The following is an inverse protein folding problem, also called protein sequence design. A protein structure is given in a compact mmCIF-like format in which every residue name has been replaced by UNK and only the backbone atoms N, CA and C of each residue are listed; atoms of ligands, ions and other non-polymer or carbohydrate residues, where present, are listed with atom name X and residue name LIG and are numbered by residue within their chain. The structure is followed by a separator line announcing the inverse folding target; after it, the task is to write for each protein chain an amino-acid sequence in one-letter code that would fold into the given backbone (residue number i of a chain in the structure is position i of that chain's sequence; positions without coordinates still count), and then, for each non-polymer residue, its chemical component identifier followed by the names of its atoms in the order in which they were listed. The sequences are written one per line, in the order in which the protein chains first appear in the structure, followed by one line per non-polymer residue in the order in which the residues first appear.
data_IF_944186705657
#
_entry.id   IF_944186705657
#
_cell.length_a   1.000
_cell.length_b   1.000
_cell.length_c   1.000
_cell.angle_alpha   90.00
_cell.angle_beta   90.00
_cell.angle_gamma   90.00
#
_symmetry.space_group_name_H-M   'P 1'
#
loop_
_entity.id
_entity.type
_entity.pdbx_description
1 polymer ?
#
# COMPACT_ATOMS: atom_id res chain seq x y z
N UNK A 1 -2.28 -6.96 -48.38
CA UNK A 1 -2.92 -6.16 -47.84
C UNK A 1 -3.50 -6.35 -46.56
N UNK A 2 -4.43 -8.05 -46.56
CA UNK A 2 -5.01 -8.60 -45.38
C UNK A 2 -4.00 -8.34 -43.82
N UNK A 3 -3.13 -9.32 -44.35
CA UNK A 3 -2.20 -9.78 -43.41
C UNK A 3 -1.07 -8.26 -42.51
N UNK A 4 -1.57 -7.19 -43.55
CA UNK A 4 -0.87 -6.34 -42.94
C UNK A 4 -1.85 -5.52 -41.83
N UNK A 5 -3.06 -5.36 -42.20
CA UNK A 5 -3.81 -4.95 -41.66
C UNK A 5 -4.29 -5.87 -40.24
N UNK A 6 -4.36 -7.18 -40.14
CA UNK A 6 -3.95 -7.98 -39.05
C UNK A 6 -2.91 -7.67 -38.04
N UNK A 7 -1.80 -7.55 -38.76
CA UNK A 7 -0.70 -7.33 -37.85
C UNK A 7 -0.92 -5.49 -37.28
N UNK A 8 -1.28 -4.57 -38.11
CA UNK A 8 -1.37 -3.63 -37.86
C UNK A 8 -2.81 -3.73 -36.16
N UNK A 9 -3.92 -4.59 -36.11
CA UNK A 9 -4.80 -5.00 -35.51
C UNK A 9 -3.87 -5.75 -34.08
N UNK A 10 -3.09 -6.81 -34.28
CA UNK A 10 -2.40 -6.93 -33.19
C UNK A 10 -1.26 -6.42 -32.49
N UNK A 11 -0.46 -5.23 -33.31
CA UNK A 11 -0.01 -4.47 -32.56
C UNK A 11 -0.31 -3.45 -31.91
N UNK A 12 -1.72 -3.00 -32.18
CA UNK A 12 -2.58 -1.85 -31.72
C UNK A 12 -3.51 -2.74 -30.28
N UNK A 13 -3.73 -4.35 -29.95
CA UNK A 13 -4.35 -4.58 -28.86
C UNK A 13 -3.11 -4.80 -28.24
N UNK A 14 -1.77 -5.30 -28.41
CA UNK A 14 -0.75 -5.73 -27.80
C UNK A 14 -0.31 -4.00 -27.16
N UNK A 15 -0.75 -2.97 -27.96
CA UNK A 15 0.12 -1.67 -27.01
C UNK A 15 -0.66 -1.05 -25.99
N UNK A 16 -2.16 -1.85 -26.14
CA UNK A 16 -3.22 -1.36 -25.04
C UNK A 16 -2.80 -1.30 -23.37
N UNK A 17 -2.04 -2.37 -23.34
CA UNK A 17 -2.24 -2.83 -22.05
C UNK A 17 -0.68 -2.48 -21.20
N UNK A 18 -0.44 -1.92 -21.50
CA UNK A 18 1.06 -1.02 -20.65
C UNK A 18 1.44 0.42 -20.37
N UNK A 19 0.46 1.08 -20.06
CA UNK A 19 0.74 2.52 -19.91
C UNK A 19 -0.48 2.93 -18.69
N UNK A 20 0.29 3.46 -17.36
CA UNK A 20 -0.65 3.51 -16.37
C UNK A 20 -1.36 2.07 -15.76
N UNK A 21 -0.79 1.04 -14.69
CA UNK A 21 -1.05 0.50 -13.54
C UNK A 21 -2.24 1.30 -12.76
N UNK A 22 -3.38 0.82 -13.29
CA UNK A 22 -4.91 1.46 -12.74
C UNK A 22 -4.45 1.79 -11.26
N UNK A 23 -5.42 2.83 -10.44
CA UNK A 23 -5.32 3.48 -9.44
C UNK A 23 -6.22 2.58 -8.40
N UNK A 24 -6.76 2.14 -9.33
CA UNK A 24 -7.56 0.93 -8.59
C UNK A 24 -7.36 -0.48 -9.19
N UNK A 25 -7.42 -1.26 -8.16
CA UNK A 25 -7.47 -3.41 -8.35
C UNK A 25 -8.95 -3.82 -7.78
N UNK A 26 -9.18 -4.97 -8.37
CA UNK A 26 -10.07 -5.55 -7.80
C UNK A 26 -9.96 -6.46 -7.03
N UNK A 27 -10.68 -6.41 -5.73
CA UNK A 27 -9.98 -7.11 -4.72
C UNK A 27 -10.35 -9.01 -5.15
N UNK A 28 -9.31 -10.24 -5.15
CA UNK A 28 -8.91 -11.21 -4.89
C UNK A 28 -10.45 -11.89 -3.88
N UNK A 29 -11.09 -12.25 -3.95
CA UNK A 29 -11.99 -13.07 -3.62
C UNK A 29 -11.82 -14.92 -3.46
N UNK A 30 -11.15 -15.03 -4.21
CA UNK A 30 -10.74 -16.50 -3.62
C UNK A 30 -9.50 -16.31 -2.43
N UNK A 31 -8.84 -15.67 -2.29
CA UNK A 31 -7.78 -14.98 -1.21
C UNK A 31 -8.41 -14.25 0.05
N UNK A 32 -9.51 -13.68 -0.29
CA UNK A 32 -10.61 -12.58 0.67
C UNK A 32 -11.95 -12.99 0.20
N UNK A 33 -12.76 -14.15 1.02
CA UNK A 33 -13.56 -14.40 0.39
C UNK A 33 -14.69 -13.75 1.71
N UNK A 34 -14.45 -13.53 2.76
CA UNK A 34 -15.00 -12.52 3.50
C UNK A 34 -15.70 -10.83 2.65
N UNK A 35 -14.42 -10.58 2.28
CA UNK A 35 -14.91 -9.29 1.19
C UNK A 35 -15.52 -9.30 0.15
N UNK A 36 -16.18 -10.52 -0.53
CA UNK A 36 -17.44 -10.89 -1.70
C UNK A 36 -18.57 -9.83 -1.76
N UNK A 37 -18.95 -9.95 -0.78
CA UNK A 37 -20.49 -9.30 -0.59
C UNK A 37 -20.33 -7.94 0.40
N UNK A 38 -19.47 -7.29 0.22
CA UNK A 38 -19.22 -5.72 1.52
C UNK A 38 -19.20 -4.40 0.57
N UNK A 39 -20.47 -4.06 -0.24
CA UNK A 39 -20.81 -3.04 -1.17
C UNK A 39 -19.93 -2.46 -2.35
N UNK A 40 -18.67 -3.19 -2.13
CA UNK A 40 -17.69 -2.58 -3.47
C UNK A 40 -17.00 -3.88 -3.90
N UNK A 41 -16.04 -3.83 -4.95
CA UNK A 41 -15.34 -4.97 -5.10
C UNK A 41 -13.80 -4.60 -5.85
N UNK A 42 -13.41 -3.14 -5.65
CA UNK A 42 -12.10 -2.56 -6.00
C UNK A 42 -11.77 -2.15 -4.80
N UNK A 43 -10.06 -2.20 -4.55
CA UNK A 43 -9.69 -1.33 -3.49
C UNK A 43 -8.55 -0.67 -4.45
N UNK A 44 -7.10 -0.51 -3.55
CA UNK A 44 -6.35 0.31 -3.76
C UNK A 44 -4.95 -0.67 -5.27
N UNK A 45 -4.42 0.31 -5.98
CA UNK A 45 -3.62 -0.88 -6.64
C UNK A 45 -1.97 -0.65 -5.86
N UNK A 46 -1.81 -1.62 -4.58
CA UNK A 46 -1.08 -1.72 -3.59
C UNK A 46 0.14 -2.30 -4.44
N UNK A 47 1.30 -2.00 -3.76
CA UNK A 47 2.86 -2.86 -4.10
C UNK A 47 2.48 -3.94 -3.44
N UNK A 48 3.51 -4.92 -4.24
CA UNK A 48 3.88 -6.21 -3.27
C UNK A 48 4.81 -6.10 -2.19
N UNK A 49 4.61 -7.04 -1.35
CA UNK A 49 5.19 -6.97 -0.43
C UNK A 49 6.37 -8.45 0.09
N UNK A 50 7.66 -7.91 0.01
CA UNK A 50 8.35 -9.18 -0.82
C UNK A 50 7.70 -9.84 -1.92
N UNK A 51 7.89 -11.13 -1.96
CA UNK A 51 7.33 -11.69 -3.16
C UNK A 51 5.76 -11.85 -3.20
N UNK A 52 4.87 -11.32 -2.09
CA UNK A 52 3.73 -11.49 -1.64
C UNK A 52 3.01 -10.45 -2.30
N UNK A 53 1.38 -10.57 -2.80
CA UNK A 53 0.47 -9.51 -3.43
C UNK A 53 0.27 -8.97 -1.57
N UNK A 54 0.05 -7.71 -2.00
CA UNK A 54 -1.09 -7.37 -0.74
C UNK A 54 -1.97 -7.73 -0.24
N UNK A 55 -2.87 -8.37 -0.45
CA UNK A 55 -3.63 -8.86 -0.92
C UNK A 55 -3.65 -10.80 -0.31
N UNK A 56 -2.40 -11.37 -0.82
CA UNK A 56 -2.50 -12.29 -0.01
C UNK A 56 -1.61 -12.16 1.38
N UNK A 57 -0.62 -10.76 1.73
CA UNK A 57 -0.52 -10.46 3.06
C UNK A 57 -1.64 -10.05 3.79
N UNK A 58 -2.54 -9.26 3.66
CA UNK A 58 -3.64 -9.23 4.62
C UNK A 58 -4.28 -10.16 5.11
N UNK A 59 -4.99 -11.25 4.05
CA UNK A 59 -5.93 -12.24 3.93
C UNK A 59 -6.29 -13.00 5.10
N UNK A 60 -4.93 -13.45 5.74
CA UNK A 60 -4.84 -13.87 7.37
C UNK A 60 -5.62 -13.29 8.48
N UNK A 61 -5.26 -11.44 8.30
CA UNK A 61 -5.57 -10.46 9.29
C UNK A 61 -7.72 -10.17 8.99
N UNK A 62 -7.56 -10.10 7.27
CA UNK A 62 -9.08 -10.19 7.46
C UNK A 62 -9.73 -11.11 7.51
N UNK A 63 -9.14 -12.28 7.45
CA UNK A 63 -10.44 -13.56 7.89
C UNK A 63 -10.50 -13.73 9.27
N UNK A 64 -9.30 -13.42 10.37
CA UNK A 64 -9.09 -13.50 11.68
C UNK A 64 -10.51 -12.59 11.71
N UNK A 65 -9.78 -11.38 11.68
CA UNK A 65 -10.92 -10.07 12.43
C UNK A 65 -12.43 -10.12 11.67
N UNK A 66 -12.44 -10.99 10.77
CA UNK A 66 -13.91 -10.89 9.58
C UNK A 66 -14.60 -11.62 10.68
N UNK A 67 -13.91 -12.95 10.57
CA UNK A 67 -14.98 -14.35 11.62
C UNK A 67 -15.00 -13.94 13.29
N UNK A 68 -13.83 -13.60 13.94
CA UNK A 68 -14.18 -12.85 15.24
C UNK A 68 -14.85 -11.69 15.92
N UNK A 69 -15.90 -11.18 14.25
CA UNK A 69 -16.77 -10.28 14.64
C UNK A 69 -18.15 -10.89 13.54
N UNK A 70 -18.21 -11.65 13.09
CA UNK A 70 -19.20 -12.60 12.18
C UNK A 70 -20.68 -12.38 12.51
N UNK A 71 -20.33 -12.66 13.80
CA UNK A 71 -21.84 -12.71 14.62
C UNK A 71 -22.76 -11.44 15.20
N UNK A 72 -22.02 -11.03 15.79
CA UNK A 72 -22.41 -9.39 16.49
C UNK A 72 -23.03 -8.29 15.68
N UNK A 73 -22.05 -7.97 13.92
CA UNK A 73 -23.08 -7.20 13.58
C UNK A 73 -22.74 -7.52 12.02
N UNK A 74 -23.58 -7.35 11.24
CA UNK A 74 -24.18 -7.78 9.74
C UNK A 74 -23.32 -6.61 8.93
N UNK A 75 -22.66 -5.91 9.63
CA UNK A 75 -22.00 -4.74 9.18
C UNK A 75 -19.88 -5.58 9.82
N UNK A 76 -19.74 -6.18 10.26
CA UNK A 76 -18.55 -6.25 10.80
C UNK A 76 -17.47 -7.18 9.78
N UNK A 77 -18.01 -7.55 8.66
CA UNK A 77 -17.17 -8.04 7.65
C UNK A 77 -16.85 -6.78 6.61
N UNK A 78 -18.01 -5.60 6.49
CA UNK A 78 -17.66 -4.37 5.39
C UNK A 78 -16.87 -3.40 6.21
N UNK A 79 -16.79 -3.39 7.44
CA UNK A 79 -15.69 -2.82 8.65
C UNK A 79 -14.40 -3.39 8.40
N UNK A 80 -14.15 -4.50 8.40
CA UNK A 80 -12.45 -5.42 8.38
C UNK A 80 -12.27 -5.01 7.18
N UNK A 81 -12.86 -5.02 6.16
CA UNK A 81 -12.29 -5.17 4.78
C UNK A 81 -12.30 -3.77 4.39
N UNK A 82 -13.12 -2.60 5.29
CA UNK A 82 -12.85 -1.28 4.68
C UNK A 82 -11.21 -0.91 5.33
N UNK A 83 -11.19 -1.16 6.72
CA UNK A 83 -9.73 -1.14 7.25
C UNK A 83 -8.90 -1.65 6.56
N UNK A 84 -8.69 -2.90 5.72
CA UNK A 84 -7.18 -3.16 5.25
C UNK A 84 -7.17 -3.23 3.48
N UNK A 85 -8.02 -3.72 2.61
CA UNK A 85 -8.98 -2.96 1.68
C UNK A 85 -9.88 -1.84 1.41
N UNK A 86 -9.96 -0.64 1.43
CA UNK A 86 -10.26 0.37 1.42
C UNK A 86 -11.07 0.38 0.21
N UNK A 87 -12.13 0.82 -0.17
CA UNK A 87 -13.06 0.80 -1.10
C UNK A 87 -12.53 2.20 -1.78
N UNK A 88 -11.82 1.72 -3.33
CA UNK A 88 -10.90 2.80 -4.28
C UNK A 88 -12.13 2.93 -5.32
N UNK A 89 -12.34 4.33 -5.70
CA UNK A 89 -13.14 4.63 -7.06
C UNK A 89 -11.77 5.67 -7.83
N UNK A 90 -12.23 5.52 -9.35
CA UNK A 90 -11.92 6.36 -9.98
C UNK A 90 -11.91 8.04 -10.19
N UNK A 91 -13.28 8.21 -9.73
CA UNK A 91 -14.10 9.72 -9.19
C UNK A 91 -13.55 9.98 -7.74
N UNK A 92 -13.31 9.21 -7.16
CA UNK A 92 -12.29 10.09 -5.69
C UNK A 92 -10.76 10.08 -5.72
N UNK A 93 -10.42 10.85 -4.92
CA UNK A 93 -9.12 10.97 -4.53
C UNK A 93 -8.69 10.97 -3.03
N UNK A 94 -8.45 9.23 -3.18
CA UNK A 94 -8.40 8.81 -1.72
C UNK A 94 -9.37 7.35 -1.47
N UNK A 95 -8.93 6.83 -0.13
CA UNK A 95 -9.78 5.82 0.26
C UNK A 95 -11.09 6.19 0.85
N UNK A 96 -12.43 4.94 0.35
CA UNK A 96 -13.61 6.20 0.44
C UNK A 96 -14.10 5.27 1.63
N UNK A 97 -13.71 6.10 2.95
CA UNK A 97 -14.00 5.41 4.40
C UNK A 97 -15.65 5.04 4.89
N UNK A 98 -15.60 4.27 5.79
CA UNK A 98 -17.04 3.89 6.09
C UNK A 98 -17.47 5.60 6.65
N UNK A 99 -18.81 5.19 6.82
CA UNK A 99 -19.75 6.81 7.49
C UNK A 99 -19.64 6.27 8.75
N UNK A 100 -19.03 7.53 9.85
CA UNK A 100 -19.25 7.39 11.23
C UNK A 100 -20.51 6.65 12.00
N UNK A 101 -21.47 6.77 11.66
CA UNK A 101 -22.88 6.28 12.25
C UNK A 101 -22.59 4.86 11.97
N UNK A 102 -22.04 4.24 10.75
CA UNK A 102 -21.71 2.64 10.43
C UNK A 102 -20.90 2.32 11.66
N UNK A 103 -20.10 3.15 11.83
CA UNK A 103 -18.47 2.65 12.58
C UNK A 103 -19.42 2.52 14.43
N UNK A 104 -20.43 3.78 14.64
CA UNK A 104 -21.06 4.16 16.21
C UNK A 104 -21.36 2.59 16.13
N UNK A 105 -22.36 2.34 15.26
CA UNK A 105 -23.45 1.06 15.12
C UNK A 105 -22.56 -0.57 15.34
N UNK A 106 -21.58 -0.69 14.57
CA UNK A 106 -20.45 -1.84 14.58
C UNK A 106 -19.50 -1.77 16.08
N UNK A 107 -19.38 -0.84 17.03
CA UNK A 107 -19.10 -0.76 18.50
C UNK A 107 -20.42 -1.01 19.15
N UNK A 108 -21.41 -0.65 18.91
CA UNK A 108 -22.49 -0.81 19.76
C UNK A 108 -23.27 -2.37 19.55
N UNK A 109 -23.26 -2.86 18.44
CA UNK A 109 -23.53 -4.43 17.78
C UNK A 109 -22.18 -5.03 19.19
N UNK A 110 -21.06 -4.90 18.40
CA UNK A 110 -19.71 -5.88 18.56
C UNK A 110 -19.28 -5.60 20.27
N UNK A 111 -19.80 -4.80 20.93
CA UNK A 111 -19.27 -4.48 22.22
C UNK A 111 -18.56 -5.05 22.76
N UNK A 112 -19.22 -6.26 23.45
CA UNK A 112 -18.92 -7.14 24.28
C UNK A 112 -17.37 -8.55 23.79
N UNK A 113 -17.81 -8.69 22.09
CA UNK A 113 -16.74 -8.71 21.25
C UNK A 113 -15.32 -8.27 21.23
N UNK A 114 -15.07 -6.75 20.74
CA UNK A 114 -14.30 -5.47 20.92
C UNK A 114 -13.69 -5.40 22.20
N UNK A 115 -14.65 -5.66 23.43
CA UNK A 115 -14.31 -5.82 24.74
C UNK A 115 -13.26 -6.60 25.54
N UNK A 116 -13.94 -7.74 25.06
CA UNK A 116 -13.31 -9.27 25.33
C UNK A 116 -11.49 -9.36 24.72
N UNK A 117 -12.01 -9.26 23.04
CA UNK A 117 -10.00 -8.98 22.55
C UNK A 117 -9.66 -7.31 22.86
N UNK A 118 -10.19 -6.55 23.36
CA UNK A 118 -9.49 -5.28 24.25
C UNK A 118 -9.94 -3.82 22.95
N UNK A 119 -9.99 -4.82 21.96
CA UNK A 119 -10.21 -3.60 20.61
C UNK A 119 -11.09 -2.46 20.58
N UNK A 120 -11.97 -2.55 21.66
CA UNK A 120 -12.98 -1.49 21.68
C UNK A 120 -12.79 -0.06 22.30
N UNK A 121 -11.86 0.13 22.63
CA UNK A 121 -11.11 1.34 23.20
C UNK A 121 -10.58 2.00 21.66
N UNK A 122 -9.89 1.43 21.36
CA UNK A 122 -9.15 1.16 19.64
C UNK A 122 -9.84 1.66 18.59
N UNK A 123 -11.05 0.79 18.65
CA UNK A 123 -12.38 1.35 17.64
C UNK A 123 -13.31 2.86 17.93
N UNK A 124 -13.45 2.77 18.91
CA UNK A 124 -13.69 4.24 19.66
C UNK A 124 -13.04 5.39 18.95
N UNK A 125 -11.63 5.27 19.30
CA UNK A 125 -10.72 6.00 18.95
C UNK A 125 -10.62 6.00 17.31
N UNK A 126 -10.65 4.34 16.78
CA UNK A 126 -10.85 4.94 15.33
C UNK A 126 -11.99 5.79 14.76
N UNK A 127 -13.46 5.62 15.07
CA UNK A 127 -14.73 5.75 15.06
C UNK A 127 -14.62 7.70 14.82
N UNK A 128 -13.80 8.30 15.95
CA UNK A 128 -14.05 9.45 15.87
C UNK A 128 -12.93 10.08 14.95
N UNK A 129 -11.88 9.45 14.19
CA UNK A 129 -10.99 9.98 12.68
C UNK A 129 -12.34 9.78 11.19
N UNK A 130 -13.19 9.34 11.86
CA UNK A 130 -14.09 9.72 10.52
C UNK A 130 -15.12 10.67 11.02
N UNK A 131 -15.88 11.84 10.46
CA UNK A 131 -16.49 12.66 10.77
C UNK A 131 -15.61 14.02 10.85
N UNK A 132 -14.06 13.71 10.99
CA UNK A 132 -13.70 14.88 11.07
C UNK A 132 -14.11 15.95 9.55
N UNK A 133 -13.82 17.30 9.77
CA UNK A 133 -14.73 18.05 8.54
C UNK A 133 -13.74 18.32 7.44
N UNK A 134 -12.77 17.39 7.50
CA UNK A 134 -11.83 17.61 5.84
C UNK A 134 -12.01 16.62 4.84
N UNK A 135 -13.45 16.31 4.81
CA UNK A 135 -13.77 14.81 3.90
C UNK A 135 -15.33 15.46 3.66
N UNK A 136 -16.11 16.59 4.01
CA UNK A 136 -17.69 16.58 3.87
C UNK A 136 -18.18 16.80 2.67
N UNK A 137 -16.87 16.64 1.17
CA UNK A 137 -16.64 16.65 0.09
C UNK A 137 -17.41 15.35 -0.48
N UNK A 138 -16.59 13.94 0.28
CA UNK A 138 -16.67 12.74 -0.15
C UNK A 138 -17.67 12.15 0.46
N UNK A 139 -18.40 11.06 -0.64
CA UNK A 139 -19.27 10.26 -0.27
C UNK A 139 -19.05 9.14 0.15
N UNK A 140 -18.68 9.25 2.05
CA UNK A 140 -18.62 8.03 2.83
C UNK A 140 -19.62 6.17 2.41
N UNK A 141 -18.93 5.31 2.65
CA UNK A 141 -19.64 4.56 2.57
C UNK A 141 -20.63 3.66 3.59
N UNK A 142 -21.76 3.78 3.37
CA UNK A 142 -22.99 2.79 3.98
C UNK A 142 -23.12 1.58 3.41
N UNK A 143 -23.31 0.79 3.78
CA UNK A 143 -24.33 -0.78 3.54
C UNK A 143 -25.37 -0.20 2.95
N UNK A 144 -25.32 -1.55 2.09
CA UNK A 144 -27.37 -1.01 1.11
C UNK A 144 -27.97 -1.39 2.21
N UNK A 145 -29.33 -0.84 2.44
CA UNK A 145 -29.97 -1.07 3.25
C UNK A 145 -29.77 -0.48 4.52
N UNK A 146 -28.48 -0.07 4.95
CA UNK A 146 -27.82 0.56 5.95
C UNK A 146 -28.99 1.39 6.90
N UNK A 147 -30.01 1.56 8.23
CA UNK A 147 -30.54 2.12 8.83
C UNK A 147 -29.98 2.98 10.36
N UNK A 148 -29.55 4.20 10.43
CA UNK A 148 -28.83 4.01 11.68
C UNK A 148 -29.91 4.28 13.02
N UNK A 149 -29.67 3.27 13.96
CA UNK A 149 -30.51 3.00 14.74
C UNK A 149 -29.98 4.41 15.92
N UNK A 150 -30.48 4.85 16.58
CA UNK A 150 -29.94 5.54 17.88
C UNK A 150 -28.57 5.22 18.67
N UNK A 151 -27.63 6.44 18.33
CA UNK A 151 -26.13 6.34 18.91
C UNK A 151 -26.71 6.35 20.49
N UNK A 152 -26.18 5.24 21.12
CA UNK A 152 -25.85 5.08 22.65
C UNK A 152 -24.65 6.32 22.97
N UNK A 153 -24.91 6.32 24.23
CA UNK A 153 -24.14 7.68 24.90
C UNK A 153 -22.41 7.40 24.62
N UNK A 154 -21.73 8.27 23.96
CA UNK A 154 -20.64 8.01 23.01
C UNK A 154 -19.64 7.78 24.63
N UNK A 155 -18.41 6.73 24.28
CA UNK A 155 -17.36 6.24 25.08
C UNK A 155 -16.62 7.52 25.54
N UNK A 156 -16.73 7.66 26.91
CA UNK A 156 -15.44 8.65 27.67
C UNK A 156 -13.52 7.67 27.19
N UNK A 157 -12.68 8.86 26.33
CA UNK A 157 -11.64 7.96 26.25
C UNK A 157 -10.73 8.91 26.97
N UNK A 158 -9.64 8.52 27.87
CA UNK A 158 -8.50 9.59 28.41
C UNK A 158 -7.93 10.45 27.80
N UNK A 159 -7.48 11.85 28.20
CA UNK A 159 -6.73 12.51 27.68
C UNK A 159 -5.26 11.95 28.00
N UNK A 160 -4.58 12.24 26.03
CA UNK A 160 -3.31 11.45 26.45
C UNK A 160 -2.04 12.33 26.91
N UNK A 161 -2.25 13.81 27.15
CA UNK A 161 -1.77 14.50 28.10
C UNK A 161 -1.92 14.78 29.38
N UNK A 162 -2.99 14.58 30.06
CA UNK A 162 -3.58 14.35 31.47
C UNK A 162 -3.46 12.34 32.07
N UNK A 163 -3.46 11.80 30.98
CA UNK A 163 -3.25 10.45 31.54
C UNK A 163 -1.57 10.18 31.58
N UNK A 164 -1.36 9.95 32.95
CA UNK A 164 -0.21 10.10 33.22
C UNK A 164 0.90 8.96 32.55
N UNK A 165 1.76 9.74 31.74
CA UNK A 165 2.74 8.97 30.94
C UNK A 165 2.53 7.73 30.21
N UNK A 166 2.41 7.22 28.90
CA UNK A 166 1.30 6.31 28.21
C UNK A 166 2.21 5.16 29.05
N UNK A 167 1.55 4.07 29.57
CA UNK A 167 1.96 2.50 30.50
C UNK A 167 2.56 2.58 29.38
N UNK A 168 3.60 1.41 29.53
CA UNK A 168 4.51 0.65 28.78
C UNK A 168 6.36 1.26 28.77
N UNK A 169 6.07 3.11 28.94
CA UNK A 169 7.37 3.57 29.21
C UNK A 169 8.12 3.28 30.61
N UNK A 170 9.44 2.98 30.57
CA UNK A 170 10.41 2.27 31.23
C UNK A 170 9.73 0.62 32.19
N UNK A 171 8.81 0.62 31.42
CA UNK A 171 8.24 -1.06 31.68
C UNK A 171 7.18 -0.64 32.77
N UNK A 172 6.57 0.25 32.92
CA UNK A 172 5.48 1.01 34.01
C UNK A 172 4.21 0.39 33.63
N UNK A 173 3.39 -0.33 34.41
CA UNK A 173 1.45 -1.10 34.06
C UNK A 173 1.43 -0.89 35.48
N UNK A 174 1.86 0.04 36.23
CA UNK A 174 1.04 0.12 37.33
C UNK A 174 -0.43 0.93 37.27
N UNK A 175 -0.44 2.17 36.12
CA UNK A 175 -1.64 2.91 35.57
C UNK A 175 -2.56 2.43 34.80
N UNK A 176 -2.20 1.01 34.49
CA UNK A 176 -3.43 0.22 33.70
C UNK A 176 -4.45 0.06 34.77
N UNK A 177 -5.70 0.01 33.90
CA UNK A 177 -6.85 -0.67 34.70
C UNK A 177 -6.58 -1.59 34.85
N UNK A 178 -7.04 -2.71 35.80
CA UNK A 178 -7.09 -4.27 36.07
C UNK A 178 -7.02 -4.97 34.95
N UNK A 179 -8.48 -4.77 34.21
CA UNK A 179 -8.68 -5.58 32.75
C UNK A 179 -7.43 -5.45 32.07
N UNK A 180 -6.98 -4.35 31.15
CA UNK A 180 -6.00 -4.14 30.38
C UNK A 180 -4.80 -4.21 30.64
N UNK A 181 -4.64 -4.52 32.36
CA UNK A 181 -2.93 -5.25 32.86
C UNK A 181 -3.38 -6.58 33.21
N UNK A 182 -4.27 -7.42 32.91
CA UNK A 182 -4.25 -8.91 33.15
C UNK A 182 -4.26 -9.39 31.47
N UNK A 183 -4.89 -8.61 30.62
CA UNK A 183 -4.63 -8.80 29.09
C UNK A 183 -3.41 -8.60 28.74
N UNK A 184 -2.61 -7.39 28.88
CA UNK A 184 -1.07 -7.62 28.37
C UNK A 184 -0.57 -8.36 29.11
N UNK A 185 -0.57 -9.20 30.76
CA UNK A 185 0.18 -10.05 31.01
C UNK A 185 -0.36 -11.01 30.34
N UNK A 186 -1.07 -11.20 29.79
CA UNK A 186 -1.21 -12.62 29.18
C UNK A 186 -0.94 -12.86 27.61
N UNK A 187 -1.33 -11.67 26.83
CA UNK A 187 -0.52 -11.01 25.79
C UNK A 187 1.06 -11.23 25.34
N UNK A 188 1.46 -10.66 26.50
CA UNK A 188 3.42 -10.66 26.81
C UNK A 188 3.77 -12.27 27.41
N UNK A 189 2.66 -13.10 27.47
CA UNK A 189 3.22 -13.96 28.14
C UNK A 189 3.28 -15.16 27.04
N UNK A 190 2.07 -14.99 25.95
CA UNK A 190 2.29 -15.80 24.64
C UNK A 190 3.39 -15.04 23.92
N UNK A 191 3.88 -13.95 23.96
CA UNK A 191 5.34 -13.87 24.04
C UNK A 191 6.31 -14.20 24.45
N UNK A 192 6.15 -14.90 25.82
CA UNK A 192 7.68 -15.58 26.27
C UNK A 192 8.85 -16.20 25.55
N UNK A 193 8.68 -17.31 24.67
CA UNK A 193 9.09 -17.29 24.03
C UNK A 193 10.23 -16.72 22.94
N UNK A 194 9.78 -15.34 22.37
CA UNK A 194 10.31 -14.90 21.78
C UNK A 194 11.20 -13.35 22.10
N UNK A 195 10.11 -12.88 23.55
CA UNK A 195 11.15 -12.15 24.57
C UNK A 195 12.05 -12.44 24.80
N UNK A 196 12.13 -14.07 25.22
CA UNK A 196 13.39 -14.76 25.59
C UNK A 196 14.35 -14.55 24.77
N UNK A 197 14.59 -14.73 23.47
CA UNK A 197 15.43 -14.83 22.22
C UNK A 197 16.12 -13.46 22.43
N UNK A 198 15.53 -12.37 22.92
CA UNK A 198 16.49 -10.95 22.53
C UNK A 198 16.27 -10.58 21.55
N UNK A 199 15.35 -10.87 20.73
CA UNK A 199 15.99 -10.53 19.02
C UNK A 199 15.86 -9.14 19.07
N UNK A 200 14.72 -8.51 19.75
CA UNK A 200 14.19 -6.71 19.73
C UNK A 200 14.19 -6.07 20.96
N UNK A 201 15.29 -5.51 21.62
CA UNK A 201 14.91 -4.72 22.98
C UNK A 201 13.50 -3.67 22.45
N UNK A 202 12.90 -3.59 21.68
CA UNK A 202 11.66 -2.86 21.47
C UNK A 202 10.44 -3.80 21.58
N UNK A 203 10.49 -5.09 21.16
CA UNK A 203 9.60 -6.04 21.50
C UNK A 203 8.78 -5.93 22.45
N UNK A 204 8.62 -5.73 23.60
CA UNK A 204 8.62 -5.95 24.46
C UNK A 204 7.43 -4.38 24.74
N UNK A 205 8.09 -3.48 24.26
CA UNK A 205 7.67 -2.11 24.15
C UNK A 205 5.87 -2.31 23.42
N UNK A 206 6.56 -2.65 22.03
CA UNK A 206 5.57 -2.53 20.97
C UNK A 206 4.40 -3.76 21.39
N UNK A 207 4.45 -4.38 22.12
CA UNK A 207 3.17 -5.73 22.15
C UNK A 207 2.69 -4.60 23.43
N UNK A 208 3.41 -4.13 24.28
CA UNK A 208 2.71 -3.34 25.25
C UNK A 208 1.78 -1.90 24.51
N UNK A 209 2.45 -1.35 23.65
CA UNK A 209 1.51 -0.16 22.93
C UNK A 209 0.87 -1.00 22.05
N UNK A 210 1.05 -1.99 21.61
CA UNK A 210 -0.70 -2.64 21.04
C UNK A 210 -1.74 -2.59 21.64
N UNK A 211 -1.50 -3.19 22.71
CA UNK A 211 -2.45 -3.41 23.79
C UNK A 211 -3.36 -2.08 24.71
N UNK A 212 -2.32 -1.21 25.09
CA UNK A 212 -2.71 0.18 25.83
C UNK A 212 -2.62 1.76 24.96
N UNK A 213 -2.44 1.82 24.35
CA UNK A 213 -2.71 3.02 23.34
C UNK A 213 -3.71 3.70 22.83
N UNK A 214 -5.23 3.53 23.59
CA UNK A 214 -6.36 4.39 23.07
C UNK A 214 -7.00 5.52 23.93
N UNK A 215 -5.43 6.63 23.90
CA UNK A 215 -6.39 8.04 24.06
C UNK A 215 -6.57 8.62 23.62
N UNK A 216 -6.79 9.91 23.87
CA UNK A 216 -7.67 11.27 23.21
C UNK A 216 -6.25 12.93 23.08
N UNK A 217 -6.24 12.92 22.24
CA UNK A 217 -5.45 13.89 22.39
C UNK A 217 -6.33 15.37 22.07
N UNK A 218 -5.41 16.65 22.75
CA UNK A 218 -6.44 17.91 22.44
C UNK A 218 -7.12 18.41 21.00
N UNK A 219 -6.69 17.70 19.92
CA UNK A 219 -6.91 17.89 18.75
C UNK A 219 -7.52 16.70 17.80
N UNK A 220 -8.14 15.77 19.06
CA UNK A 220 -9.25 14.77 18.38
C UNK A 220 -8.29 13.57 17.68
N UNK A 221 -6.96 13.71 17.82
CA UNK A 221 -5.95 12.64 17.31
C UNK A 221 -5.76 11.24 18.44
N UNK A 222 -5.25 10.11 18.09
CA UNK A 222 -5.32 9.22 19.11
C UNK A 222 -3.95 8.90 19.05
N UNK A 223 -3.49 7.85 20.22
CA UNK A 223 -1.68 7.56 19.91
C UNK A 223 -1.90 5.85 19.04
N UNK A 224 -0.83 6.09 18.46
CA UNK A 224 -0.52 4.02 18.49
C UNK A 224 0.94 3.78 18.37
N UNK A 225 1.75 2.80 18.28
CA UNK A 225 2.83 2.54 18.09
C UNK A 225 3.58 3.04 16.36
N UNK A 226 4.59 3.62 16.75
CA UNK A 226 4.78 3.66 15.01
C UNK A 226 5.31 2.56 13.60
N UNK A 227 4.65 2.64 12.73
CA UNK A 227 4.88 1.77 11.81
C UNK A 227 6.61 1.69 11.81
N UNK A 228 6.75 2.33 11.95
CA UNK A 228 8.89 2.15 11.70
C UNK A 228 9.27 1.31 13.01
N UNK A 229 8.84 1.11 14.08
CA UNK A 229 9.05 0.89 15.33
C UNK A 229 8.89 -0.47 15.27
N UNK A 230 7.35 -0.91 14.34
CA UNK A 230 6.99 -1.98 14.05
C UNK A 230 7.30 -2.76 12.67
N UNK A 231 7.98 -2.26 11.89
CA UNK A 231 8.49 -2.49 11.11
C UNK A 231 10.06 -3.14 11.54
N UNK A 232 10.90 -2.39 12.41
CA UNK A 232 11.89 -2.93 13.19
C UNK A 232 11.83 -4.25 13.90
N UNK A 233 11.07 -4.34 14.85
CA UNK A 233 10.48 -5.18 15.31
C UNK A 233 9.94 -6.47 14.57
N UNK A 234 9.48 -6.27 13.58
CA UNK A 234 9.47 -7.33 12.46
C UNK A 234 10.45 -7.91 12.28
N UNK A 235 11.36 -7.31 11.19
CA UNK A 235 12.60 -7.17 10.55
C UNK A 235 13.35 -8.16 11.51
N UNK A 236 13.79 -8.16 12.89
CA UNK A 236 14.23 -8.32 14.02
C UNK A 236 14.06 -9.62 14.53
N UNK A 237 12.90 -10.10 14.29
CA UNK A 237 12.55 -10.89 15.49
C UNK A 237 11.63 -11.93 14.35
N UNK A 238 11.01 -12.21 13.05
CA UNK A 238 10.40 -12.71 12.33
C UNK A 238 10.91 -13.98 11.98
N UNK A 239 11.76 -14.09 12.39
CA UNK A 239 12.24 -16.16 12.36
C UNK A 239 11.85 -16.34 13.77
N UNK A 240 11.78 -15.64 14.87
CA UNK A 240 11.30 -16.25 15.79
C UNK A 240 9.94 -16.46 16.05
N UNK A 241 9.53 -15.19 15.50
CA UNK A 241 7.55 -15.69 15.41
C UNK A 241 7.34 -16.92 14.68
N UNK A 242 8.22 -17.16 13.69
CA UNK A 242 7.66 -17.97 12.45
C UNK A 242 8.47 -19.26 13.68
N UNK A 243 9.61 -19.54 14.07
CA UNK A 243 9.83 -20.82 14.74
C UNK A 243 8.99 -21.28 15.73
N UNK A 244 8.48 -20.22 16.78
CA UNK A 244 7.04 -20.61 17.65
C UNK A 244 5.68 -20.55 17.45
N UNK A 245 5.63 -19.99 15.94
CA UNK A 245 4.15 -20.04 15.65
C UNK A 245 3.32 -19.04 16.04
N UNK A 246 3.85 -17.81 16.40
CA UNK A 246 3.64 -16.88 16.78
C UNK A 246 2.72 -15.44 15.75
N UNK A 247 1.69 -15.41 15.85
CA UNK A 247 0.57 -14.63 14.80
C UNK A 247 0.49 -13.10 15.46
N UNK A 248 2.05 -12.70 14.88
CA UNK A 248 2.49 -11.37 15.32
C UNK A 248 1.98 -10.53 14.40
N UNK A 249 0.98 -9.24 15.06
CA UNK A 249 0.57 -7.99 13.91
C UNK A 249 1.03 -7.42 12.92
N UNK A 250 0.36 -6.95 11.75
CA UNK A 250 1.37 -6.73 10.47
C UNK A 250 1.29 -5.18 10.41
N UNK A 251 2.41 -4.92 10.18
CA UNK A 251 3.14 -3.48 10.18
C UNK A 251 2.61 -2.87 8.96
N UNK A 252 1.41 -2.52 8.82
CA UNK A 252 0.95 -2.04 7.55
C UNK A 252 1.01 -0.39 7.76
N UNK A 253 1.65 0.13 6.77
CA UNK A 253 1.70 1.51 6.92
C UNK A 253 0.88 2.65 6.39
N UNK A 254 0.09 3.41 7.10
CA UNK A 254 -1.34 4.07 6.78
C UNK A 254 -0.75 4.97 5.88
N UNK A 255 0.02 6.00 6.63
CA UNK A 255 0.01 7.67 6.59
C UNK A 255 1.78 7.80 6.75
N UNK A 256 2.06 8.91 6.35
CA UNK A 256 3.03 9.35 7.03
C UNK A 256 3.66 9.45 8.40
N UNK A 257 4.38 9.63 9.34
CA UNK A 257 4.51 9.14 10.72
C UNK A 257 4.36 10.96 11.19
N UNK A 258 3.61 10.67 12.12
CA UNK A 258 3.79 12.33 12.67
C UNK A 258 4.77 11.60 14.67
N UNK A 259 5.58 11.98 14.60
CA UNK A 259 6.32 11.06 16.13
C UNK A 259 5.65 11.91 17.32
N UNK A 260 5.36 11.34 18.39
CA UNK A 260 4.81 12.07 19.88
C UNK A 260 5.39 11.61 20.94
N UNK A 261 7.09 10.78 20.44
CA UNK A 261 7.99 10.39 21.38
C UNK A 261 7.76 8.81 21.73
N UNK A 262 9.10 7.92 22.53
CA UNK A 262 9.18 7.05 22.71
C UNK A 262 8.92 5.65 21.93
N UNK A 263 8.49 5.53 20.80
CA UNK A 263 7.91 4.67 19.62
C UNK A 263 6.64 5.14 19.62
N UNK A 264 6.14 6.00 20.12
CA UNK A 264 4.38 6.32 20.05
C UNK A 264 4.09 7.56 18.52
N UNK A 265 3.29 7.17 17.44
CA UNK A 265 3.24 8.29 16.71
C UNK A 265 1.70 8.65 16.73
N UNK A 266 1.47 10.08 16.52
CA UNK A 266 -0.04 10.47 16.63
C UNK A 266 -0.50 9.94 15.13
N UNK A 267 -1.48 9.29 15.47
CA UNK A 267 -2.60 9.20 14.40
C UNK A 267 -4.12 9.91 14.22
N UNK A 268 -4.09 11.26 13.27
CA UNK A 268 -5.06 12.31 13.30
C UNK A 268 -5.81 12.01 11.96
N UNK A 269 -5.55 10.82 11.41
CA UNK A 269 -6.75 10.46 10.41
C UNK A 269 -6.78 8.70 10.14
N UNK A 270 -8.18 8.13 10.34
CA UNK A 270 -8.07 6.65 10.14
C UNK A 270 -7.29 6.17 9.69
N UNK A 271 -7.26 4.92 10.09
CA UNK A 271 -5.60 4.35 9.80
C UNK A 271 -6.48 2.92 8.35
N UNK A 272 -5.93 3.81 7.56
CA UNK A 272 -6.06 2.68 6.04
C UNK A 272 -4.89 2.56 5.78
N UNK A 273 -4.46 1.64 4.37
CA UNK A 273 -3.53 1.35 3.61
C UNK A 273 -3.53 2.61 2.77
N UNK A 274 -3.00 3.61 2.13
CA UNK A 274 -3.19 4.10 0.86
C UNK A 274 -2.02 4.23 0.10
N UNK A 275 -1.74 3.37 -1.26
CA UNK A 275 -0.35 4.17 -1.96
C UNK A 275 0.19 6.08 -2.06
N UNK A 276 1.30 6.18 -1.32
CA UNK A 276 1.42 7.40 -2.08
C UNK A 276 1.17 8.27 -3.06
N UNK A 277 0.42 9.13 -3.98
CA UNK A 277 0.43 9.33 -4.77
C UNK A 277 1.48 10.41 -5.18
N UNK A 278 2.05 10.68 -4.55
CA UNK A 278 3.08 12.25 -4.19
C UNK A 278 4.36 12.11 -3.80
N UNK A 279 5.02 10.91 -3.59
CA UNK A 279 6.43 10.97 -3.40
C UNK A 279 6.92 9.59 -3.37
N UNK A 280 7.93 9.23 -4.22
CA UNK A 280 9.17 7.75 -3.86
C UNK A 280 9.07 7.33 -2.58
N UNK A 281 8.28 5.86 -3.17
CA UNK A 281 9.03 5.55 -1.41
C UNK A 281 10.45 5.22 -1.28
N UNK A 282 11.83 5.58 -0.34
CA UNK A 282 12.74 5.62 -0.03
C UNK A 282 12.72 3.84 0.77
N UNK A 283 12.86 3.03 -0.26
CA UNK A 283 12.63 1.68 0.34
C UNK A 283 14.50 1.79 0.91
N UNK A 284 14.69 1.82 2.28
CA UNK A 284 16.24 1.34 2.64
C UNK A 284 16.52 0.05 2.12
N UNK A 285 17.49 -0.10 1.11
CA UNK A 285 18.23 -0.87 0.74
C UNK A 285 19.27 -0.41 1.28
N UNK A 286 19.71 -0.84 2.59
CA UNK A 286 20.82 -0.19 3.41
C UNK A 286 21.68 -1.67 2.63
N UNK A 287 23.22 -1.04 1.95
CA UNK A 287 23.89 -2.09 1.35
C UNK A 287 24.56 -2.92 2.50
N UNK A 288 24.91 -4.32 2.21
CA UNK A 288 25.41 -5.42 2.94
C UNK A 288 27.17 -5.05 2.98
N UNK A 289 27.71 -4.95 3.75
CA UNK A 289 29.10 -4.62 4.17
C UNK A 289 29.24 -6.57 4.35
N UNK A 290 29.28 -7.30 3.80
CA UNK A 290 29.88 -8.56 3.52
C UNK A 290 31.19 -8.46 3.57
N UNK A 291 31.82 -8.60 5.08
CA UNK A 291 32.74 -8.77 5.03
C UNK A 291 33.49 -10.27 3.67
N UNK A 292 34.30 -10.21 3.25
CA UNK A 292 34.67 -11.11 1.96
C UNK A 292 35.94 -11.94 2.63
N UNK A 293 35.75 -13.36 2.53
CA UNK A 293 37.05 -14.30 2.16
C UNK A 293 37.52 -15.11 1.30
N UNK A 294 38.11 -15.43 0.72
CA UNK A 294 38.23 -15.81 -0.71
C UNK A 294 38.36 -17.78 -0.81
N UNK A 295 37.98 -18.49 -2.22
CA UNK A 295 37.99 -19.03 -3.08
C UNK A 295 36.58 -19.83 -2.53
N UNK A 296 36.13 -21.15 -3.12
CA UNK A 296 36.99 -21.84 -4.66
C UNK A 296 35.94 -21.74 -5.98
N UNK A 297 36.65 -21.80 -6.70
CA UNK A 297 36.65 -21.89 -8.65
C UNK A 297 35.92 -23.34 -9.31
N UNK A 298 34.38 -23.32 -9.34
CA UNK A 298 34.43 -24.06 -10.86
C UNK A 298 32.87 -23.53 -11.40
N UNK A 299 32.21 -23.29 -12.50
CA UNK A 299 32.61 -24.08 -13.77
C UNK A 299 31.73 -25.57 -13.68
N UNK A 300 30.74 -26.39 -14.80
CA UNK A 300 30.27 -25.26 -15.83
C UNK A 300 28.83 -25.90 -16.33
N UNK A 301 28.00 -25.27 -17.30
CA UNK A 301 27.39 -26.42 -18.17
C UNK A 301 25.77 -27.25 -18.07
N UNK A 302 25.81 -27.12 -19.00
CA UNK A 302 24.34 -28.45 -19.41
C UNK A 302 22.94 -28.55 -18.27
N UNK A 303 21.59 -28.90 -18.53
CA UNK A 303 21.04 -29.04 -19.85
C UNK A 303 20.14 -30.22 -20.28
N UNK A 304 19.09 -29.54 -20.87
CA UNK A 304 17.76 -30.91 -20.55
C UNK A 304 16.84 -30.71 -21.51
N UNK A 305 16.53 -31.13 -22.34
CA UNK A 305 14.97 -31.09 -23.32
C UNK A 305 13.41 -31.69 -22.91
N UNK A 306 12.81 -31.41 -23.48
CA UNK A 306 11.10 -32.00 -23.30
C UNK A 306 10.65 -31.91 -24.64
N UNK A 307 10.28 -33.26 -25.05
CA UNK A 307 9.85 -33.74 -26.10
C UNK A 307 8.44 -34.66 -25.48
N UNK A 308 7.58 -34.23 -26.43
CA UNK A 308 6.58 -35.34 -26.66
C UNK A 308 5.23 -35.22 -28.07
N UNK A 309 4.80 -35.62 -28.88
CA UNK A 309 3.63 -35.01 -29.79
C UNK A 309 2.85 -35.87 -29.18
N UNK A 310 1.52 -35.03 -29.79
CA UNK A 310 0.14 -36.08 -30.55
C UNK A 310 -0.90 -35.39 -31.40
N UNK A 311 -0.74 -36.11 -32.17
CA UNK A 311 -1.61 -35.74 -33.54
C UNK A 311 -3.38 -35.80 -33.52
N UNK A 312 -3.83 -35.60 -33.90
CA UNK A 312 -5.60 -36.08 -34.59
C UNK A 312 -5.63 -35.58 -36.18
N UNK A 313 -6.75 -36.25 -36.59
CA UNK A 313 -6.63 -36.17 -38.38
C UNK A 313 -8.24 -35.95 -38.49
N UNK A 314 -8.67 -35.10 -39.30
CA UNK A 314 -9.25 -35.12 -40.74
C UNK A 314 -10.87 -35.83 -40.91
N UNK A 315 -11.51 -34.61 -41.50
CA UNK A 315 -13.14 -34.98 -41.76
C UNK A 315 -14.02 -34.30 -42.76
N UNK A 316 -14.44 -34.60 -44.04
CA UNK A 316 -15.02 -33.85 -45.20
C UNK A 316 -16.51 -34.24 -45.43
N UNK A 317 -17.12 -34.13 -46.14
CA UNK A 317 -17.31 -33.62 -47.28
C UNK A 317 -18.78 -32.20 -47.18
N UNK A 318 -19.55 -32.23 -48.35
CA UNK A 318 -19.50 -31.61 -49.88
C UNK A 318 -20.95 -30.00 -50.11
N UNK A 319 -21.02 -30.01 -50.52
CA UNK A 319 -22.21 -28.89 -51.74
C UNK A 319 -22.86 -27.87 -51.04
N UNK A 320 -23.55 -27.00 -51.55
CA UNK A 320 -23.69 -27.02 -53.30
C UNK A 320 -24.40 -25.79 -53.89
N UNK A 321 -24.68 -25.69 -54.75
CA UNK A 321 -25.00 -24.34 -56.02
C UNK A 321 -26.35 -23.85 -55.99
N UNK A 322 -27.28 -23.03 -56.60
CA UNK A 322 -26.64 -21.39 -58.00
C UNK A 322 -27.51 -20.37 -58.13
N UNK A 323 -27.19 -19.67 -58.84
CA UNK A 323 -27.88 -18.53 -59.38
C UNK A 323 -28.45 -16.84 -58.62
N UNK A 324 -28.08 -16.16 -59.21
CA UNK A 324 -28.36 -15.57 -60.91
C UNK A 324 -28.33 -14.15 -60.82
N UNK A 325 -27.56 -13.69 -62.07
CA UNK A 325 -28.31 -12.59 -62.83
C UNK A 325 -27.92 -11.54 -61.73
N UNK A 326 -27.99 -10.21 -62.16
CA UNK A 326 -27.18 -9.26 -63.49
C UNK A 326 -26.58 -8.08 -64.11
N UNK A 327 -26.65 -7.74 -65.65
CA UNK A 327 -25.39 -7.10 -65.83
C UNK A 327 -24.97 -5.48 -64.80
N UNK A 328 -24.00 -4.63 -64.92
CA UNK A 328 -24.00 -3.54 -65.52
C UNK A 328 -22.15 -3.50 -65.88
N UNK A 329 -21.89 -3.67 -67.14
CA UNK A 329 -20.49 -3.56 -67.99
C UNK A 329 -19.98 -1.74 -67.99
N UNK A 330 -19.15 -1.42 -67.19
CA UNK A 330 -18.36 0.13 -67.85
C UNK A 330 -16.87 -0.66 -67.83
N UNK A 331 -16.16 -0.31 -68.86
CA UNK A 331 -14.70 -0.21 -69.28
C UNK A 331 -13.94 0.24 -68.03
N UNK A 332 -12.55 -0.81 -67.91
CA UNK A 332 -12.19 -0.18 -66.77
C UNK A 332 -11.06 0.82 -67.43
N UNK A 333 -10.46 2.13 -65.88
CA UNK A 333 -9.32 3.31 -66.52
C UNK A 333 -8.82 3.00 -65.20
N UNK A 334 -7.76 2.45 -65.85
CA UNK A 334 -6.49 2.41 -64.66
C UNK A 334 -6.57 1.51 -63.07
N UNK A 335 -7.32 0.88 -62.35
CA UNK A 335 -7.29 0.67 -61.19
C UNK A 335 -5.75 0.82 -60.42
N UNK A 336 -4.59 0.42 -61.29
CA UNK A 336 -3.60 0.45 -60.69
C UNK A 336 -2.88 1.58 -60.56
N UNK A 337 -2.82 2.55 -61.43
CA UNK A 337 -2.60 3.74 -60.66
C UNK A 337 -3.36 4.70 -59.65
N UNK A 338 -4.65 4.68 -58.77
CA UNK A 338 -5.55 4.65 -58.10
C UNK A 338 -4.71 4.27 -56.67
N UNK A 339 -4.52 2.95 -57.08
CA UNK A 339 -4.13 2.13 -55.67
C UNK A 339 -2.65 2.22 -55.06
N UNK A 340 -1.92 2.88 -56.50
CA UNK A 340 -0.61 2.75 -55.75
C UNK A 340 -0.02 4.84 -55.21
N UNK A 341 -1.15 5.51 -55.99
CA UNK A 341 -1.22 6.44 -54.97
C UNK A 341 -2.34 6.83 -53.76
N UNK A 342 -3.03 5.64 -53.53
CA UNK A 342 -3.17 5.99 -51.86
C UNK A 342 -2.13 5.36 -51.20
N UNK A 343 -1.79 4.23 -52.14
CA UNK A 343 -0.62 3.16 -51.01
C UNK A 343 0.83 4.67 -50.56
N UNK A 344 0.68 4.84 -51.82
CA UNK A 344 2.33 6.26 -51.68
C UNK A 344 1.63 7.29 -50.66
N UNK A 345 0.52 8.13 -50.42
CA UNK A 345 -0.22 8.80 -50.06
C UNK A 345 -0.36 8.07 -48.27
N UNK A 346 -0.13 6.92 -48.01
CA UNK A 346 -0.35 6.48 -46.64
C UNK A 346 0.58 5.94 -45.91
N UNK A 347 2.01 5.76 -46.83
CA UNK A 347 3.01 5.91 -46.65
C UNK A 347 3.59 6.91 -46.06
N UNK A 348 3.32 7.81 -46.45
CA UNK A 348 3.99 9.31 -46.31
C UNK A 348 3.25 9.72 -45.09
N UNK A 349 1.63 9.65 -44.80
CA UNK A 349 1.28 9.92 -44.04
C UNK A 349 1.60 9.37 -42.18
N UNK A 350 1.97 7.85 -42.85
CA UNK A 350 2.98 7.59 -42.12
C UNK A 350 4.01 7.85 -41.39
N UNK A 351 4.96 7.90 -42.27
CA UNK A 351 6.14 8.71 -42.23
C UNK A 351 6.05 10.88 -41.35
N UNK A 352 4.96 11.15 -41.19
CA UNK A 352 4.98 12.64 -41.28
C UNK A 352 4.33 12.61 -39.65
N UNK A 353 3.60 11.45 -38.77
CA UNK A 353 2.94 11.11 -38.11
C UNK A 353 4.13 10.40 -37.14
N UNK A 354 5.06 9.77 -37.66
CA UNK A 354 6.30 8.95 -36.92
C UNK A 354 7.17 10.03 -36.66
N UNK A 355 7.40 11.41 -37.82
CA UNK A 355 8.35 12.46 -37.64
C UNK A 355 7.90 13.08 -36.50
N UNK A 356 6.51 13.71 -36.31
CA UNK A 356 5.87 14.10 -35.24
C UNK A 356 6.29 13.57 -33.97
N UNK A 357 6.20 12.18 -33.68
CA UNK A 357 6.23 11.90 -32.27
C UNK A 357 7.84 11.67 -31.82
N UNK A 358 8.23 11.36 -33.18
CA UNK A 358 9.73 11.93 -32.42
C UNK A 358 9.86 13.30 -32.32
N UNK A 359 10.05 14.33 -32.92
CA UNK A 359 9.98 15.71 -32.72
C UNK A 359 8.81 15.72 -31.21
N UNK A 360 8.02 15.29 -30.71
CA UNK A 360 7.26 15.65 -29.43
C UNK A 360 8.09 14.57 -28.60
N UNK A 361 8.95 13.23 -28.46
CA UNK A 361 9.90 13.24 -27.57
C UNK A 361 11.21 13.75 -27.71
N UNK A 362 11.26 14.31 -28.53
CA UNK A 362 12.57 15.84 -28.51
C UNK A 362 12.77 16.44 -27.37
N UNK A 363 11.01 17.22 -27.95
CA UNK A 363 10.48 18.20 -27.05
C UNK A 363 10.35 18.07 -25.55
N UNK A 364 10.10 16.67 -25.43
CA UNK A 364 9.98 16.11 -23.60
C UNK A 364 11.18 16.30 -23.33
N UNK A 365 11.97 15.61 -24.22
CA UNK A 365 13.35 15.34 -23.34
C UNK A 365 14.40 16.64 -22.88
N UNK A 366 13.99 17.35 -24.28
CA UNK A 366 14.81 19.41 -23.52
C UNK A 366 13.43 20.17 -22.61
N UNK A 367 12.10 20.03 -22.31
CA UNK A 367 11.56 20.13 -21.13
C UNK A 367 12.07 19.62 -19.82
N UNK A 368 12.53 18.36 -20.04
CA UNK A 368 12.69 17.47 -18.85
C UNK A 368 14.42 18.14 -18.57
N UNK A 369 15.32 18.49 -19.43
CA UNK A 369 17.02 19.29 -19.37
C UNK A 369 16.48 20.23 -18.73
N UNK A 370 15.24 21.25 -19.09
CA UNK A 370 15.28 22.21 -18.54
C UNK A 370 14.63 22.50 -16.93
N UNK A 371 14.23 21.81 -16.58
CA UNK A 371 13.49 21.60 -15.43
C UNK A 371 14.57 21.09 -14.05
N UNK A 372 15.80 20.53 -14.67
CA UNK A 372 17.05 19.99 -14.12
C UNK A 372 17.92 21.37 -13.40
N UNK A 373 17.07 22.37 -12.59
CA UNK A 373 18.09 23.54 -11.95
C UNK A 373 17.99 23.28 -10.90
N UNK A 374 19.54 23.67 -10.11
CA UNK A 374 19.81 23.58 -8.45
C UNK A 374 19.10 22.73 -7.85
N UNK A 375 19.55 21.35 -7.47
CA UNK A 375 19.43 20.89 -6.46
C UNK A 375 20.90 21.76 -5.46
N UNK A 376 20.49 21.90 -4.37
CA UNK A 376 21.63 22.23 -3.45
C UNK A 376 22.98 21.27 -3.23
N UNK A 377 24.16 21.10 -3.88
CA UNK A 377 24.88 20.14 -3.15
C UNK A 377 25.44 20.20 -1.88
N UNK A 378 25.52 19.53 -0.72
CA UNK A 378 27.05 19.22 -0.11
C UNK A 378 28.19 18.89 -0.32
N UNK A 379 28.85 20.33 -0.25
CA UNK A 379 30.50 19.73 -0.58
C UNK A 379 31.03 19.24 0.38
N UNK A 380 31.95 18.12 0.08
CA UNK A 380 32.28 17.46 0.98
C UNK A 380 33.38 17.96 2.32
N UNK A 381 33.91 19.01 1.38
CA UNK A 381 34.65 20.34 2.73
C UNK A 381 33.25 20.60 3.47
N UNK A 382 32.40 20.55 3.42
CA UNK A 382 31.05 21.13 4.58
C UNK A 382 30.76 20.83 5.71
N UNK A 383 31.14 19.00 5.26
CA UNK A 383 31.14 18.10 6.21
C UNK A 383 32.03 18.59 7.46
N UNK A 384 31.56 18.49 8.49
CA UNK A 384 32.53 18.48 10.25
C UNK A 384 33.27 16.81 10.14
N UNK A 385 34.61 17.31 10.59
CA UNK A 385 35.18 15.64 10.50
C UNK A 385 35.10 14.81 11.64
N UNK A 386 33.77 15.20 12.22
CA UNK A 386 32.93 14.41 13.16
C UNK A 386 31.64 13.42 12.64
N UNK A 387 31.59 14.24 11.53
CA UNK A 387 30.27 13.66 10.55
C UNK A 387 29.01 14.43 11.30
N UNK A 388 29.31 15.06 12.65
CA UNK A 388 27.65 15.76 12.86
C UNK A 388 27.20 16.94 12.45
N UNK A 389 27.52 17.50 11.99
CA UNK A 389 27.32 18.77 11.10
C UNK A 389 27.74 19.47 10.09
N UNK A 390 27.11 19.97 8.85
CA UNK A 390 26.91 19.96 7.69
C UNK A 390 26.72 21.67 7.12
N UNK A 391 27.19 22.46 6.62
CA UNK A 391 27.20 23.61 6.14
C UNK A 391 26.45 23.55 4.84
N UNK A 392 25.51 24.32 4.36
CA UNK A 392 24.77 24.59 3.14
C UNK A 392 24.90 25.65 3.08
N UNK A 393 26.02 26.21 2.03
CA UNK A 393 26.62 27.14 1.34
C UNK A 393 27.98 27.00 0.80
N UNK A 394 28.87 27.89 0.16
CA UNK A 394 30.10 27.73 -0.61
C UNK A 394 30.68 28.11 0.36
N UNK A 395 30.68 28.89 1.57
CA UNK A 395 31.71 29.25 2.64
C UNK A 395 31.50 28.82 3.85
N UNK A 396 32.36 27.82 4.09
CA UNK A 396 32.74 27.23 5.86
C UNK A 396 32.01 28.36 6.81
N UNK A 397 31.34 28.68 7.85
CA UNK A 397 30.84 29.70 8.49
C UNK A 397 31.63 29.22 10.64
N UNK A 398 32.71 29.30 10.24
CA UNK A 398 33.58 29.00 11.24
C UNK A 398 33.34 29.12 12.48
N UNK A 399 32.15 30.29 13.40
CA UNK A 399 32.07 29.71 14.30
C UNK A 399 30.40 28.99 14.86
N UNK A 400 30.07 28.37 13.80
CA UNK A 400 28.77 27.31 14.38
C UNK A 400 29.73 26.24 14.16
N UNK A 401 30.74 25.70 13.83
CA UNK A 401 31.48 24.63 14.26
C UNK A 401 32.31 24.13 16.01
N UNK A 402 32.43 25.94 16.09
CA UNK A 402 32.72 26.12 17.69
C UNK A 402 31.82 25.91 18.95
N UNK A 403 30.83 26.10 18.38
CA UNK A 403 29.70 26.24 19.29
C UNK A 403 28.87 24.51 19.37
N UNK A 404 29.17 23.44 18.26
CA UNK A 404 28.62 22.20 18.11
C UNK A 404 29.78 21.88 19.29
N UNK A 405 30.82 22.09 19.03
CA UNK A 405 32.31 21.19 19.85
C UNK A 405 31.82 21.55 21.53
N UNK A 406 31.57 22.96 21.60
CA UNK A 406 30.91 22.61 23.25
C UNK A 406 29.99 22.28 23.81
N UNK A 407 28.31 22.07 22.65
CA UNK A 407 27.25 21.98 22.85
C UNK A 407 27.21 20.06 22.55
N UNK A 408 27.90 19.18 21.85
CA UNK A 408 27.84 18.09 21.69
C UNK A 408 26.59 17.22 20.68
N UNK A 409 25.68 18.12 20.65
CA UNK A 409 24.69 17.73 20.11
C UNK A 409 24.24 18.38 18.38
N UNK A 410 24.02 17.84 16.86
CA UNK A 410 23.61 18.48 16.29
C UNK A 410 22.26 18.69 15.58
N UNK A 411 22.53 20.41 15.37
CA UNK A 411 21.74 21.31 14.61
C UNK A 411 21.49 20.76 13.24
N UNK A 412 20.21 20.60 12.11
CA UNK A 412 19.97 19.88 10.59
C UNK A 412 19.87 21.55 10.07
#
# INVERSE_FOLDING_TARGET
MFLLLLFFYCTFFLTLDSTHAGKCRQIDFTKLPACANVGYKSTANFSQIGEQSYQDYVSSKVIYFSDRFNSCSPYSRMFVCSRYLPKCSKEVEGPILPCREVCDQFLDDCHKELKDSGLYRRYVAYCRLLSSKREATMQCLKPSGFVPRPNKKEPLLPSCETASRPACLKDNVSGLRNNTRHRLQSFLSNLDPVLNSSCSVKLRRLACFIETAPCVTNDGSTLHACPSMCQEVRRDCEEEFKKYNIDFPQCIPYHPEIPAGDGLCKLSRWPVPWPNTTGTQVLETTPRIFRTNPAVISKVDEGFDIDSNMESKTGTTDQSKPSSDKELKKKPLSSLVLAVAVVGFLMVFSFLTFMLHLFLKKLKKNARARKRGSGKYVKDANISSNGKAVTVGEEKNAGFEEEIHKTGTALY
#
